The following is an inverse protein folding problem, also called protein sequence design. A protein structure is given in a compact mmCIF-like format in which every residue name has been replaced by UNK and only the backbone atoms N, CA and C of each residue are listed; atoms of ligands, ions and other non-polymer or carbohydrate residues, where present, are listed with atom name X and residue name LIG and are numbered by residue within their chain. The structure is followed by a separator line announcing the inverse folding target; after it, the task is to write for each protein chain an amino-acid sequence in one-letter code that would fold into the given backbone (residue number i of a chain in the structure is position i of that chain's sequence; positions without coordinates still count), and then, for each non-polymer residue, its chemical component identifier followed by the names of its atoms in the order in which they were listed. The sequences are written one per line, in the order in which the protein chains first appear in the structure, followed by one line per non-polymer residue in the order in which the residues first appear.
data_IF_878410255076
#
_entry.id   IF_878410255076
#
_cell.length_a   1.000
_cell.length_b   1.000
_cell.length_c   1.000
_cell.angle_alpha   90.00
_cell.angle_beta   90.00
_cell.angle_gamma   90.00
#
_symmetry.space_group_name_H-M   'P 1'
#
loop_
_entity.id
_entity.type
_entity.pdbx_description
1 polymer ?
#
# COMPACT_ATOMS: atom_id res chain seq x y z
N UNK A 1 -0.31 11.82 -22.94
CA UNK A 1 -0.90 11.39 -21.29
C UNK A 1 -0.32 10.20 -21.20
N UNK A 2 0.31 10.34 -19.91
CA UNK A 2 1.88 9.33 -19.63
C UNK A 2 0.57 8.47 -18.71
N UNK A 3 0.94 6.96 -18.89
CA UNK A 3 0.19 5.97 -18.30
C UNK A 3 1.50 5.23 -17.21
N UNK A 4 0.89 5.06 -15.75
CA UNK A 4 1.54 4.73 -14.87
C UNK A 4 1.00 3.28 -14.24
N UNK A 5 1.81 2.02 -14.72
CA UNK A 5 1.18 1.05 -13.91
C UNK A 5 1.59 0.86 -12.51
N UNK A 6 0.66 0.49 -11.65
CA UNK A 6 0.61 0.25 -10.20
C UNK A 6 0.53 -1.30 -9.68
N UNK A 7 1.47 -1.80 -9.12
CA UNK A 7 0.65 -2.60 -8.84
C UNK A 7 0.65 -2.77 -6.88
N UNK A 8 -1.07 -3.11 -6.18
CA UNK A 8 -1.02 -3.35 -4.83
C UNK A 8 -0.89 -4.52 -4.63
N UNK A 9 0.17 -4.87 -3.55
CA UNK A 9 0.83 -5.87 -2.69
C UNK A 9 0.51 -5.85 -1.80
N UNK A 10 0.66 -7.17 -1.01
CA UNK A 10 0.97 -7.73 0.67
C UNK A 10 -0.27 -8.93 0.83
N UNK A 11 -0.35 -9.31 2.48
CA UNK A 11 -0.78 -10.37 2.95
C UNK A 11 -2.70 -10.64 2.53
N UNK A 12 -3.55 -11.29 2.64
CA UNK A 12 -4.97 -11.57 2.28
C UNK A 12 -5.79 -10.40 3.63
N UNK A 13 -7.02 -10.21 3.37
CA UNK A 13 -7.66 -9.81 4.18
C UNK A 13 -7.26 -8.51 4.84
N UNK A 14 -5.99 -7.48 4.22
CA UNK A 14 -5.54 -6.48 5.22
C UNK A 14 -5.67 -5.06 4.71
N UNK A 15 -7.19 -5.46 3.65
CA UNK A 15 -7.88 -4.34 2.84
C UNK A 15 -7.48 -3.72 1.90
N UNK A 16 -6.62 -4.56 0.53
CA UNK A 16 -6.00 -4.36 -0.39
C UNK A 16 -7.18 -3.43 -1.30
N UNK A 17 -8.25 -4.19 -1.39
CA UNK A 17 -9.71 -4.25 -1.95
C UNK A 17 -10.34 -2.93 -1.81
N UNK A 18 -10.67 -2.58 -0.25
CA UNK A 18 -11.28 -1.42 0.19
C UNK A 18 -10.37 -0.19 0.11
N UNK A 19 -8.95 -0.48 -0.09
CA UNK A 19 -8.00 0.78 -0.34
C UNK A 19 -8.09 1.37 -2.08
N UNK A 20 -8.29 0.07 -2.95
CA UNK A 20 -8.37 0.36 -4.45
C UNK A 20 -10.07 1.21 -4.94
N UNK A 21 -11.12 0.51 -4.39
CA UNK A 21 -12.61 0.70 -4.61
C UNK A 21 -12.45 2.20 -3.48
N UNK A 22 -12.14 2.23 -2.49
CA UNK A 22 -12.14 4.04 -1.92
C UNK A 22 -11.64 4.55 -2.80
N UNK A 23 -10.65 4.45 -3.27
CA UNK A 23 -9.57 5.86 -4.15
C UNK A 23 -10.36 5.77 -5.63
N UNK A 24 -10.83 4.95 -5.92
CA UNK A 24 -11.57 5.04 -7.04
C UNK A 24 -12.88 5.30 -6.89
N UNK A 25 -14.00 5.22 -6.42
CA UNK A 25 -14.81 5.95 -5.76
C UNK A 25 -15.33 7.04 -5.11
N UNK A 26 -14.28 7.56 -4.12
CA UNK A 26 -14.19 8.41 -2.84
C UNK A 26 -15.46 7.92 -1.99
N UNK A 27 -15.61 6.64 -1.96
CA UNK A 27 -16.52 5.37 -0.88
C UNK A 27 -16.18 4.79 -0.14
N UNK A 28 -15.80 4.00 0.76
CA UNK A 28 -15.58 3.11 1.52
C UNK A 28 -16.82 2.21 1.19
N UNK A 29 -16.39 1.10 0.79
CA UNK A 29 -17.62 0.39 0.05
C UNK A 29 -18.06 -1.10 1.98
N UNK A 30 -19.48 -0.76 1.85
CA UNK A 30 -20.35 -1.07 2.48
C UNK A 30 -20.15 -2.78 3.23
N UNK A 31 -20.36 -3.12 1.98
CA UNK A 31 -20.44 -4.57 1.74
C UNK A 31 -18.76 -5.30 1.20
N UNK A 32 -18.38 -6.47 1.97
CA UNK A 32 -17.49 -7.52 1.69
C UNK A 32 -17.75 -7.30 -0.21
N UNK A 33 -16.50 -6.49 -0.96
CA UNK A 33 -16.45 -6.59 -1.98
C UNK A 33 -15.50 -7.95 -2.61
N UNK A 34 -15.74 -9.05 -3.01
CA UNK A 34 -14.61 -9.93 -3.39
C UNK A 34 -13.72 -9.84 -4.20
N UNK A 35 -12.43 -9.88 -3.88
CA UNK A 35 -10.97 -9.42 -4.89
C UNK A 35 -11.63 -10.29 -6.25
N UNK A 36 -12.60 -9.85 -7.20
CA UNK A 36 -12.30 -9.69 -8.57
C UNK A 36 -11.78 -8.93 -8.91
N UNK A 37 -10.60 -9.32 -9.62
CA UNK A 37 -9.43 -9.20 -10.66
C UNK A 37 -9.77 -7.56 -11.43
N UNK A 38 -10.20 -6.50 -11.18
CA UNK A 38 -10.51 -5.32 -11.51
C UNK A 38 -9.50 -4.76 -11.63
N UNK A 39 -8.86 -4.27 -13.16
CA UNK A 39 -7.66 -2.96 -13.79
C UNK A 39 -8.74 -2.29 -13.20
N UNK A 40 -8.19 -1.21 -12.46
CA UNK A 40 -8.65 0.20 -12.62
C UNK A 40 -7.56 1.29 -12.94
N UNK A 41 -8.40 2.16 -13.94
CA UNK A 41 -7.92 3.29 -14.25
C UNK A 41 -8.73 4.54 -14.14
N UNK A 42 -7.45 5.22 -13.65
CA UNK A 42 -7.71 6.84 -12.78
C UNK A 42 -7.37 7.54 -13.25
N UNK A 43 -7.59 9.22 -13.97
CA UNK A 43 -6.57 10.10 -14.10
C UNK A 43 -6.73 10.88 -12.96
N UNK A 44 -5.55 10.96 -12.63
CA UNK A 44 -4.82 11.94 -11.47
C UNK A 44 -4.48 12.90 -11.96
N UNK A 45 -4.38 14.14 -11.21
CA UNK A 45 -3.68 15.28 -11.00
C UNK A 45 -2.51 15.47 -10.51
N UNK A 46 -1.26 15.35 -11.08
CA UNK A 46 -0.04 15.26 -9.99
C UNK A 46 1.06 16.78 -10.92
N UNK A 47 1.89 17.68 -10.07
CA UNK A 47 2.28 18.70 -10.19
C UNK A 47 1.37 19.49 -11.74
N UNK A 48 0.46 19.73 -11.59
CA UNK A 48 -0.59 20.27 -12.15
C UNK A 48 -0.64 19.29 -13.86
N UNK A 49 -0.13 18.44 -14.23
CA UNK A 49 0.11 17.74 -15.25
C UNK A 49 -1.60 16.48 -15.48
N UNK A 50 -1.64 15.91 -16.11
CA UNK A 50 -2.73 14.99 -15.98
C UNK A 50 -1.90 13.84 -16.27
N UNK A 51 -1.68 12.38 -15.27
CA UNK A 51 -1.25 11.18 -15.31
C UNK A 51 -2.76 10.36 -15.32
N UNK A 52 -2.67 9.20 -16.17
CA UNK A 52 -3.52 7.84 -16.06
C UNK A 52 -2.76 6.61 -14.71
N UNK A 53 -2.93 6.69 -13.84
CA UNK A 53 -2.76 5.33 -12.77
C UNK A 53 -3.66 4.45 -13.33
N UNK A 54 -3.30 3.26 -13.84
CA UNK A 54 -3.35 2.19 -13.70
C UNK A 54 -3.14 0.98 -12.45
N UNK A 55 -4.72 0.63 -11.98
CA UNK A 55 -3.97 0.32 -10.32
C UNK A 55 -4.93 -1.62 -10.51
N UNK A 56 -3.49 -2.45 -10.34
CA UNK A 56 -3.58 -4.14 -10.77
C UNK A 56 -3.86 -4.67 -9.62
N UNK A 57 -4.47 -5.70 -9.17
CA UNK A 57 -4.40 -6.40 -8.54
C UNK A 57 -3.69 -7.97 -8.24
N UNK A 58 -2.25 -7.99 -7.61
CA UNK A 58 -1.44 -9.39 -7.41
C UNK A 58 -1.37 -10.46 -8.34
N UNK A 59 -1.52 -10.04 -10.03
CA UNK A 59 -1.33 -11.00 -11.46
C UNK A 59 -0.41 -10.27 -11.82
N UNK A 60 0.88 -11.01 -12.52
CA UNK A 60 1.38 -10.87 -13.48
C UNK A 60 1.88 -9.24 -13.22
N UNK A 61 3.29 -9.53 -13.34
CA UNK A 61 3.87 -8.00 -12.82
C UNK A 61 5.04 -7.50 -13.94
N UNK A 62 4.82 -8.03 -15.17
CA UNK A 62 5.61 -7.34 -16.43
C UNK A 62 5.40 -6.05 -16.55
N UNK A 63 6.43 -5.22 -16.39
CA UNK A 63 6.40 -4.02 -16.67
C UNK A 63 5.91 -2.58 -15.86
N UNK A 64 6.37 -3.61 -14.49
CA UNK A 64 5.64 -2.69 -13.31
C UNK A 64 6.31 -1.16 -13.10
N UNK A 65 5.20 0.21 -12.91
CA UNK A 65 6.21 0.94 -12.62
C UNK A 65 6.54 1.34 -11.29
N UNK A 66 5.31 0.85 -10.22
CA UNK A 66 5.26 1.14 -9.33
C UNK A 66 4.53 0.32 -8.29
N UNK A 67 5.47 -0.61 -7.33
CA UNK A 67 4.26 -1.22 -6.12
C UNK A 67 4.32 -0.42 -4.89
N UNK A 68 3.07 -0.65 -4.35
CA UNK A 68 2.05 -0.05 -3.55
C UNK A 68 1.66 -1.30 -2.54
N UNK A 69 2.92 -1.33 -1.38
CA UNK A 69 3.27 -2.22 -0.90
C UNK A 69 2.48 -2.46 1.01
N UNK A 70 0.92 -3.05 0.85
CA UNK A 70 0.28 -2.91 1.76
C UNK A 70 0.38 -3.64 3.07
N UNK A 71 0.34 -3.28 4.43
CA UNK A 71 0.02 -4.18 5.64
C UNK A 71 -1.12 -3.43 6.68
N UNK A 72 -1.78 -4.47 7.47
CA UNK A 72 -2.71 -3.75 8.45
C UNK A 72 -1.86 -3.27 9.71
N UNK A 73 -2.27 -2.23 9.90
CA UNK A 73 -1.53 -1.20 11.47
C UNK A 73 -1.63 -2.50 12.28
N UNK A 74 -2.88 -3.41 12.44
CA UNK A 74 -3.29 -4.43 13.75
C UNK A 74 -3.20 -5.78 13.30
N UNK A 75 -1.91 -6.20 12.23
CA UNK A 75 -1.54 -7.07 11.51
C UNK A 75 -0.21 -6.98 11.70
N UNK A 76 0.16 -7.19 13.18
CA UNK A 76 2.13 -6.87 12.92
C UNK A 76 2.69 -7.96 11.94
N UNK A 77 2.30 -9.17 11.95
CA UNK A 77 2.92 -10.21 10.88
C UNK A 77 3.37 -9.96 9.25
N UNK A 78 2.22 -9.37 9.09
CA UNK A 78 1.52 -8.13 7.75
C UNK A 78 2.48 -7.47 7.47
N UNK A 79 2.62 -6.63 8.29
CA UNK A 79 4.30 -5.83 8.26
C UNK A 79 5.50 -6.54 8.30
N UNK A 80 6.10 -7.72 9.19
CA UNK A 80 7.07 -8.13 8.62
C UNK A 80 6.90 -9.20 7.25
N UNK A 81 6.15 -9.78 6.64
CA UNK A 81 6.42 -10.24 5.41
C UNK A 81 6.31 -9.67 4.34
N UNK A 82 5.89 -8.31 4.77
CA UNK A 82 6.53 -7.03 3.42
C UNK A 82 8.01 -6.87 3.62
N UNK A 83 8.51 -6.84 4.45
CA UNK A 83 10.35 -6.69 4.25
C UNK A 83 10.87 -7.92 3.87
N UNK A 84 10.17 -8.86 3.66
CA UNK A 84 10.84 -10.48 3.35
C UNK A 84 10.45 -10.89 1.68
N UNK A 85 9.44 -9.97 1.57
CA UNK A 85 8.49 -10.40 0.09
C UNK A 85 8.87 -9.51 -1.30
N UNK A 86 8.65 -8.16 -0.96
CA UNK A 86 8.28 -7.22 -2.22
C UNK A 86 9.50 -6.43 -2.11
N UNK A 87 9.75 -6.02 -3.13
CA UNK A 87 10.79 -4.97 -3.57
C UNK A 87 10.08 -3.33 -3.03
N UNK A 88 10.54 -2.49 -2.18
CA UNK A 88 9.66 -1.68 -1.82
C UNK A 88 9.86 -0.17 -2.20
N UNK A 89 9.01 0.61 -2.85
CA UNK A 89 8.43 1.68 -3.31
C UNK A 89 7.44 2.46 -2.58
N UNK A 90 6.59 1.72 -2.26
CA UNK A 90 5.66 2.42 -0.93
C UNK A 90 5.08 1.29 -0.32
N UNK A 91 5.35 1.72 1.10
CA UNK A 91 4.73 1.21 2.20
C UNK A 91 3.65 1.90 2.50
N UNK A 92 2.41 1.00 2.65
CA UNK A 92 0.60 1.62 3.51
C UNK A 92 0.43 0.96 4.20
N UNK A 93 0.27 1.16 5.34
CA UNK A 93 -0.55 0.88 6.90
C UNK A 93 -2.17 1.28 6.65
N UNK A 94 -2.66 0.16 6.36
CA UNK A 94 -4.44 -0.33 6.22
C UNK A 94 -4.97 -0.53 7.59
N UNK A 95 -6.08 -0.34 7.99
CA UNK A 95 -6.98 -0.52 8.82
C UNK A 95 -7.04 0.13 10.04
N UNK A 96 -6.23 1.19 9.90
CA UNK A 96 -5.96 2.58 10.74
C UNK A 96 -7.02 2.86 11.71
N UNK A 97 -8.26 2.39 11.72
CA UNK A 97 -9.55 2.88 12.50
C UNK A 97 -9.72 1.92 13.60
N UNK A 98 -9.12 0.51 13.09
CA UNK A 98 -9.20 -0.47 14.42
C UNK A 98 -8.00 -0.39 14.89
N UNK A 99 -6.94 0.55 14.76
CA UNK A 99 -5.64 0.83 15.57
C UNK A 99 -6.59 1.13 17.21
N UNK A 100 -6.84 1.94 17.36
CA UNK A 100 -7.43 2.31 18.77
C UNK A 100 -8.37 1.50 19.25
N UNK A 101 -8.81 0.55 18.18
CA UNK A 101 -10.76 -0.03 18.57
C UNK A 101 -10.02 -0.83 19.96
N UNK A 102 -10.77 -1.17 21.11
CA UNK A 102 -10.66 -1.90 22.52
C UNK A 102 -10.52 -3.19 21.78
N UNK A 103 -11.31 -3.92 21.47
CA UNK A 103 -11.54 -4.97 20.81
C UNK A 103 -10.35 -5.70 20.30
N UNK A 104 -9.55 -4.95 19.00
CA UNK A 104 -8.68 -5.19 18.62
C UNK A 104 -7.40 -5.17 19.33
N UNK A 105 -6.92 -4.14 19.97
CA UNK A 105 -6.07 -4.20 21.43
C UNK A 105 -6.42 -5.19 22.05
N UNK A 106 -7.60 -5.91 22.57
CA UNK A 106 -7.53 -6.97 24.01
C UNK A 106 -7.01 -8.07 23.17
N UNK A 107 -7.23 -8.38 21.53
CA UNK A 107 -7.02 -9.61 20.83
C UNK A 107 -5.52 -9.59 20.84
N UNK A 108 -5.03 -8.58 20.25
CA UNK A 108 -3.50 -8.58 20.42
C UNK A 108 -2.73 -8.59 21.67
N UNK A 109 -3.34 -7.90 22.43
CA UNK A 109 -2.51 -8.41 24.25
C UNK A 109 -2.48 -10.14 24.43
N UNK A 110 -3.66 -10.72 24.12
CA UNK A 110 -3.31 -12.08 23.87
C UNK A 110 -2.78 -12.58 23.64
N UNK A 111 -1.95 -12.18 22.33
CA UNK A 111 -0.81 -13.06 21.88
C UNK A 111 0.59 -12.24 21.89
N UNK A 112 0.33 -11.15 22.97
CA UNK A 112 2.15 -10.62 23.52
C UNK A 112 1.96 -9.47 22.06
N UNK A 113 1.03 -9.12 21.20
CA UNK A 113 1.53 -8.18 20.27
C UNK A 113 0.84 -6.73 20.47
N UNK A 114 1.39 -5.93 19.72
CA UNK A 114 0.68 -4.27 19.71
C UNK A 114 0.22 -4.01 18.24
N UNK A 115 -0.72 -3.14 17.78
CA UNK A 115 -0.57 -2.05 16.89
C UNK A 115 0.17 -1.62 16.65
N UNK A 116 0.81 -1.66 14.99
CA UNK A 116 2.44 -0.89 14.47
C UNK A 116 2.35 0.11 15.04
N UNK A 117 3.47 0.83 15.13
CA UNK A 117 3.45 2.25 15.52
C UNK A 117 3.20 3.39 14.48
N UNK A 118 2.75 4.38 14.63
CA UNK A 118 2.67 5.53 14.05
C UNK A 118 3.65 6.02 12.75
N UNK A 119 4.72 6.19 13.72
CA UNK A 119 6.17 6.43 13.37
C UNK A 119 6.62 5.20 12.12
N UNK A 120 6.52 3.97 12.30
CA UNK A 120 6.47 3.10 11.36
C UNK A 120 6.10 3.38 10.03
N UNK A 121 4.47 3.88 10.13
CA UNK A 121 4.46 4.23 8.86
C UNK A 121 4.77 5.45 7.70
N UNK A 122 5.04 4.89 6.47
CA UNK A 122 5.15 6.26 5.16
C UNK A 122 4.49 6.96 5.46
N UNK A 123 2.92 6.22 5.40
CA UNK A 123 1.52 7.34 5.38
C UNK A 123 0.26 6.52 5.83
N UNK A 124 -0.49 7.10 7.06
CA UNK A 124 -1.64 6.15 7.12
C UNK A 124 -3.05 6.41 6.54
N UNK A 125 -4.15 6.15 5.91
CA UNK A 125 -5.37 6.01 5.98
C UNK A 125 -6.16 6.32 7.00
N UNK A 126 -7.23 6.96 6.66
CA UNK A 126 -8.06 8.15 5.91
C UNK A 126 -8.02 9.44 5.54
N UNK A 127 -6.90 9.86 6.58
CA UNK A 127 -6.17 11.21 5.94
C UNK A 127 -5.25 11.55 4.93
N UNK A 128 -5.21 10.34 4.17
CA UNK A 128 -3.71 10.60 3.06
C UNK A 128 -3.80 9.74 2.01
N UNK A 129 -5.13 9.30 1.72
CA UNK A 129 -5.12 8.57 0.40
C UNK A 129 -5.10 9.09 -1.18
N UNK A 130 -5.11 10.40 -1.28
CA UNK A 130 -4.41 11.02 -2.13
C UNK A 130 -3.18 11.17 -1.88
N UNK A 131 -2.95 11.57 -1.20
CA UNK A 131 -1.37 11.37 -0.96
C UNK A 131 -0.46 10.00 -1.03
N UNK A 132 -0.94 8.76 -0.68
CA UNK A 132 -0.42 8.21 -0.83
C UNK A 132 -0.32 7.63 -2.69
N UNK A 133 -1.25 7.62 -3.86
CA UNK A 133 -1.46 7.38 -5.10
C UNK A 133 -0.95 8.67 -5.62
N UNK A 134 -0.66 9.95 -5.37
CA UNK A 134 -0.01 10.91 -6.08
C UNK A 134 1.75 10.50 -5.80
N UNK A 135 2.01 10.30 -4.31
CA UNK A 135 3.52 9.44 -4.47
C UNK A 135 4.20 8.16 -5.12
N UNK A 136 3.28 7.44 -5.77
CA UNK A 136 3.17 6.21 -6.20
C UNK A 136 3.49 6.94 -7.70
N UNK A 137 2.57 8.18 -8.06
CA UNK A 137 3.32 8.85 -9.12
C UNK A 137 4.45 9.47 -9.38
N UNK A 138 4.67 10.08 -8.29
CA UNK A 138 6.35 10.82 -7.87
C UNK A 138 7.68 9.46 -7.97
N UNK A 139 7.24 8.68 -7.24
CA UNK A 139 8.04 7.16 -7.38
C UNK A 139 8.26 6.85 -8.50
N UNK A 140 7.29 6.94 -9.37
CA UNK A 140 7.36 5.77 -10.69
C UNK A 140 7.91 6.83 -11.44
N UNK A 141 7.73 8.18 -11.51
CA UNK A 141 8.59 9.36 -12.47
C UNK A 141 9.75 9.40 -12.17
N UNK A 142 10.14 9.85 -10.79
CA UNK A 142 11.36 10.13 -10.40
C UNK A 142 11.93 8.27 -9.62
N UNK A 143 11.78 7.10 -9.92
CA UNK A 143 12.50 6.07 -8.84
C UNK A 143 13.72 6.54 -8.01
N UNK A 144 13.62 6.57 -6.73
CA UNK A 144 15.02 6.99 -5.63
C UNK A 144 15.61 5.97 -6.19
N UNK A 145 16.79 6.77 -6.10
CA UNK A 145 17.83 5.94 -6.38
C UNK A 145 18.48 4.60 -5.62
N UNK A 146 18.98 3.50 -5.71
CA UNK A 146 19.25 2.54 -5.32
C UNK A 146 20.15 2.75 -4.18
N UNK A 147 19.65 2.56 -2.42
CA UNK A 147 21.32 2.69 -2.00
C UNK A 147 21.56 1.22 -2.28
N UNK A 148 22.66 1.69 -2.45
CA UNK A 148 24.16 1.01 -2.11
C UNK A 148 24.23 0.29 -1.09
N UNK A 149 23.80 -1.19 -1.10
CA UNK A 149 23.85 -1.81 0.46
C UNK A 149 25.31 -2.21 0.33
N UNK A 150 26.08 -1.06 1.03
CA UNK A 150 27.45 -1.42 1.81
C UNK A 150 27.42 -2.65 2.31
N UNK A 151 27.79 -4.04 1.73
CA UNK A 151 28.43 -5.23 1.68
C UNK A 151 28.60 -6.22 1.05
N UNK A 152 30.06 -5.89 -0.03
CA UNK A 152 30.43 -6.56 -0.31
C UNK A 152 32.06 -6.99 0.01
N UNK A 153 32.37 -7.48 1.32
CA UNK A 153 33.94 -7.98 1.35
C UNK A 153 33.80 -9.63 1.12
N UNK A 154 34.35 -9.62 -0.42
CA UNK A 154 34.72 -11.15 -0.45
C UNK A 154 35.86 -11.28 0.48
N UNK A 155 36.14 -12.00 1.28
CA UNK A 155 37.18 -12.75 2.48
C UNK A 155 37.92 -14.11 1.60
#
# INVERSE_FOLDING_TARGET
MQTIKCVVVGDGTIGKTCLLISYTTNKFPSEYVPTVFDNYAVTVMTGGEPYTLGLFGTAGYPQTDVFLVCFSVVSPSSFENVKEKWPPFLLVGTQIDLRDDPSTIEKLAKIKQKPISLQRLLKSWPKGLKNVFDEAILAALEPPEPKKSRRCVLL
#
